data_IF_259994490570
#
_entry.id   IF_259994490570
#
_cell.length_a   1.000
_cell.length_b   1.000
_cell.length_c   1.000
_cell.angle_alpha   90.00
_cell.angle_beta   90.00
_cell.angle_gamma   90.00
#
_symmetry.space_group_name_H-M   'P 1'
#
loop_
_entity.id
_entity.type
_entity.pdbx_description
1 polymer ?
#
# COMPACT_ATOMS: atom_id res chain seq x y z
N UNK A 1 -0.06 11.12 5.45
CA UNK A 1 0.94 11.39 4.59
C UNK A 1 0.93 12.34 3.47
N UNK A 2 -0.15 13.12 4.21
CA UNK A 2 0.13 14.52 2.76
C UNK A 2 1.25 15.44 3.38
N UNK A 3 1.35 15.48 4.74
CA UNK A 3 2.23 16.21 5.46
C UNK A 3 3.49 15.78 5.42
N UNK A 4 3.89 14.69 5.30
CA UNK A 4 4.80 13.81 5.15
C UNK A 4 5.54 14.17 3.91
N UNK A 5 4.57 14.00 2.82
CA UNK A 5 4.81 13.55 1.27
C UNK A 5 5.15 14.87 0.97
N UNK A 6 4.76 16.02 1.29
CA UNK A 6 4.51 17.58 0.74
C UNK A 6 5.85 17.94 0.87
N UNK A 7 6.55 17.55 2.95
CA UNK A 7 7.88 18.27 3.50
C UNK A 7 8.55 17.61 2.21
N UNK A 8 8.68 16.02 2.01
CA UNK A 8 9.90 15.35 1.10
C UNK A 8 9.85 15.90 -0.42
N UNK A 9 8.37 15.59 -0.94
CA UNK A 9 8.11 16.17 -2.31
C UNK A 9 7.58 16.97 -2.20
N UNK A 10 7.91 18.75 -2.70
CA UNK A 10 6.91 19.60 -2.63
C UNK A 10 6.04 19.80 -3.71
N UNK A 11 6.96 19.01 -5.24
CA UNK A 11 5.76 19.62 -6.23
C UNK A 11 4.80 18.22 -6.70
N UNK A 12 5.00 17.37 -5.44
CA UNK A 12 3.77 16.28 -5.46
C UNK A 12 2.38 17.29 -5.60
N UNK A 13 1.45 16.46 -6.64
CA UNK A 13 -0.27 17.25 -6.58
C UNK A 13 -0.72 17.11 -4.86
N UNK A 14 -1.44 18.22 -4.37
CA UNK A 14 -2.04 18.26 -3.47
C UNK A 14 -3.42 17.32 -3.81
N UNK A 15 -3.68 15.56 -3.17
CA UNK A 15 -4.24 15.19 -3.39
C UNK A 15 -5.65 15.19 -1.75
N UNK A 16 -6.60 15.69 -1.80
CA UNK A 16 -7.55 16.08 -0.51
C UNK A 16 -7.44 14.90 0.22
N UNK A 17 -7.35 15.38 1.61
CA UNK A 17 -7.23 14.19 3.09
C UNK A 17 -8.31 13.57 2.70
N UNK A 18 -9.90 14.12 2.13
CA UNK A 18 -11.20 13.64 2.32
C UNK A 18 -11.19 11.89 1.24
N UNK A 19 -10.45 12.67 0.32
CA UNK A 19 -10.35 11.38 -0.97
C UNK A 19 -9.17 10.24 -0.55
N UNK A 20 -8.04 10.58 0.25
CA UNK A 20 -7.39 9.94 0.87
C UNK A 20 -7.98 8.43 1.56
N UNK A 21 -8.60 9.61 2.62
CA UNK A 21 -9.45 9.17 3.59
C UNK A 21 -10.59 7.86 3.19
N UNK A 22 -11.29 8.45 2.53
CA UNK A 22 -12.28 7.54 1.80
C UNK A 22 -11.34 6.27 0.70
N UNK A 23 -10.47 6.24 0.36
CA UNK A 23 -10.01 4.95 -0.40
C UNK A 23 -9.71 4.02 0.40
N UNK A 24 -9.21 4.18 1.55
CA UNK A 24 -8.93 3.04 2.85
C UNK A 24 -10.54 2.71 3.62
N UNK A 25 -11.46 3.46 3.73
CA UNK A 25 -12.41 3.37 3.72
C UNK A 25 -13.58 2.31 2.84
N UNK A 26 -13.17 2.69 1.59
CA UNK A 26 -13.94 1.97 0.16
C UNK A 26 -13.28 0.87 -0.13
N UNK A 27 -12.13 0.79 0.09
CA UNK A 27 -11.04 -0.78 -0.24
C UNK A 27 -12.20 -1.98 0.77
N UNK A 28 -12.46 -2.57 -0.54
CA UNK A 28 -12.65 -4.29 0.48
C UNK A 28 -11.72 -5.25 1.10
N UNK A 29 -10.83 -4.99 0.40
CA UNK A 29 -9.26 -5.90 1.22
C UNK A 29 -8.40 -4.82 0.96
N UNK A 30 -7.08 -5.62 1.04
CA UNK A 30 -5.51 -5.61 1.21
C UNK A 30 -5.21 -5.71 -0.80
N UNK A 31 -4.68 -4.40 -0.74
CA UNK A 31 -4.48 -5.25 -2.75
C UNK A 31 -3.62 -5.70 -2.92
N UNK A 32 -2.80 -6.65 -2.07
CA UNK A 32 -1.31 -7.20 -2.63
C UNK A 32 -1.75 -8.67 -1.91
N UNK A 33 -2.57 -8.82 -0.30
CA UNK A 33 -2.73 -10.45 0.17
C UNK A 33 -4.00 -10.52 0.35
N UNK A 34 -4.99 -9.85 -0.17
CA UNK A 34 -6.52 -9.76 -0.46
C UNK A 34 -6.95 -10.44 1.28
N UNK A 35 -6.44 -9.86 2.17
CA UNK A 35 -6.76 -10.03 3.89
C UNK A 35 -8.01 -8.86 3.63
N UNK A 36 -9.41 -9.37 4.15
CA UNK A 36 -10.37 -8.08 4.04
C UNK A 36 -10.73 -7.17 4.90
N UNK A 37 -10.68 -5.69 4.84
CA UNK A 37 -10.78 -4.71 4.97
C UNK A 37 -12.14 -4.63 5.64
N UNK A 38 -12.72 -4.82 6.94
CA UNK A 38 -13.72 -4.33 7.66
C UNK A 38 -14.68 -3.04 7.25
N UNK A 39 -14.17 -2.16 6.35
CA UNK A 39 -14.77 -1.19 5.60
C UNK A 39 -14.83 -0.04 7.34
N UNK A 40 -13.81 -0.27 8.45
CA UNK A 40 -13.52 0.76 9.32
C UNK A 40 -11.92 1.17 9.34
N UNK A 41 -11.25 0.48 7.71
CA UNK A 41 -10.30 1.30 8.19
C UNK A 41 -8.74 0.83 8.50
N UNK A 42 -8.98 0.07 9.64
CA UNK A 42 -8.63 -0.22 10.80
C UNK A 42 -7.39 -1.19 10.67
N UNK A 43 -5.75 -0.67 10.56
CA UNK A 43 -4.93 -1.67 10.38
C UNK A 43 -4.63 -1.26 8.44
N UNK A 44 -5.27 -1.27 7.99
CA UNK A 44 -5.13 -0.13 6.31
C UNK A 44 -4.01 1.04 6.08
N UNK A 45 -3.55 0.87 5.20
CA UNK A 45 -2.85 2.15 5.12
C UNK A 45 -2.53 2.45 3.45
N UNK A 46 -2.26 3.79 2.87
CA UNK A 46 -1.75 4.20 2.00
C UNK A 46 -0.45 3.41 1.22
N UNK A 47 -0.23 2.47 0.41
CA UNK A 47 1.20 2.86 -0.63
C UNK A 47 0.87 3.21 -1.51
N UNK A 48 2.03 3.66 -2.05
CA UNK A 48 2.75 3.78 -2.97
C UNK A 48 3.14 2.23 -4.27
N UNK A 49 2.71 2.33 -5.07
CA UNK A 49 2.81 1.31 -6.02
C UNK A 49 4.09 1.20 -6.33
N UNK A 50 4.52 2.33 -7.11
CA UNK A 50 5.82 2.42 -7.62
C UNK A 50 6.08 3.83 -6.14
N UNK A 51 7.68 3.40 -5.76
CA UNK A 51 7.98 4.13 -4.80
C UNK A 51 8.21 5.35 -4.86
N UNK A 52 7.59 6.48 -4.16
CA UNK A 52 8.61 8.01 -4.60
C UNK A 52 9.90 7.92 -4.46
N UNK A 53 10.55 7.06 -3.64
CA UNK A 53 12.41 7.17 -3.59
C UNK A 53 12.93 6.82 -5.11
N UNK A 54 11.56 5.94 -6.01
CA UNK A 54 12.20 5.15 -7.00
C UNK A 54 11.54 5.96 -7.94
N UNK A 55 10.99 7.58 -8.34
CA UNK A 55 10.58 7.96 -8.89
C UNK A 55 8.92 8.21 -9.57
N UNK A 56 8.29 7.11 -8.43
CA UNK A 56 6.77 7.35 -8.36
C UNK A 56 6.43 8.33 -7.90
N UNK A 57 5.14 8.53 -8.40
CA UNK A 57 4.01 9.68 -8.46
C UNK A 57 3.19 9.61 -7.14
N UNK A 58 3.43 10.83 -6.31
CA UNK A 58 1.88 11.11 -5.58
C UNK A 58 0.44 11.55 -6.06
N UNK A 59 0.25 10.70 -6.85
CA UNK A 59 -1.29 10.30 -7.69
C UNK A 59 -2.32 9.36 -6.91
N UNK A 60 -3.27 9.56 -7.50
CA UNK A 60 -4.28 8.58 -7.15
C UNK A 60 -4.20 7.36 -7.39
N UNK A 61 -3.83 7.13 -9.20
CA UNK A 61 -3.49 5.98 -10.00
C UNK A 61 -1.84 4.96 -9.39
N UNK A 62 -1.64 5.84 -8.95
CA UNK A 62 0.20 5.43 -7.83
C UNK A 62 -0.38 4.79 -6.60
N UNK A 63 -1.11 5.53 -5.91
CA UNK A 63 -1.78 4.59 -4.34
C UNK A 63 -2.82 3.73 -4.67
N UNK A 64 -1.99 2.67 -3.55
CA UNK A 64 -2.96 1.07 -3.69
C UNK A 64 -3.60 1.11 -1.85
N UNK A 65 -4.32 0.79 -1.60
CA UNK A 65 -4.95 0.31 -0.12
C UNK A 65 -4.14 -1.15 -0.03
N UNK A 66 -3.25 -0.62 1.50
CA UNK A 66 -2.49 -2.17 1.55
C UNK A 66 -2.98 -2.41 3.42
N UNK A 67 -2.59 -3.53 4.02
CA UNK A 67 -2.93 -3.86 5.02
C UNK A 67 -1.41 -3.62 5.85
N UNK A 68 -1.28 -3.11 6.93
CA UNK A 68 0.17 -2.91 7.12
C UNK A 68 0.68 -3.70 7.75
N UNK A 69 0.58 -4.59 7.73
CA UNK A 69 2.34 -6.30 7.39
C UNK A 69 2.69 -6.27 5.73
N UNK A 70 1.74 -5.81 5.05
CA UNK A 70 1.98 -5.94 3.41
C UNK A 70 2.64 -4.32 3.49
N UNK A 71 2.17 -3.36 3.79
CA UNK A 71 2.75 -2.26 3.36
C UNK A 71 4.11 -2.09 4.40
N UNK A 72 4.45 -2.69 5.28
CA UNK A 72 6.20 -2.50 6.01
C UNK A 72 7.24 -3.41 5.40
N UNK A 73 5.97 -4.58 4.65
CA UNK A 73 7.25 -5.85 4.35
C UNK A 73 7.48 -4.81 2.59
N UNK A 74 6.61 -4.47 1.74
CA UNK A 74 6.71 -3.86 0.96
C UNK A 74 7.93 -2.74 0.57
N UNK A 75 7.90 -2.19 1.50
CA UNK A 75 8.55 -1.33 2.07
C UNK A 75 8.71 -0.19 0.35
N UNK A 76 9.95 -0.09 0.02
CA UNK A 76 10.78 0.49 -0.90
C UNK A 76 10.67 -0.37 -1.97
N UNK A 77 10.56 -1.67 -2.26
CA UNK A 77 10.07 -2.70 -3.38
C UNK A 77 9.50 -2.38 -4.65
N UNK A 78 10.08 -2.19 -5.57
CA UNK A 78 8.72 -2.66 -6.99
C UNK A 78 7.70 -3.35 -6.59
N UNK A 79 6.92 -3.22 -7.44
CA UNK A 79 5.53 -4.16 -7.18
C UNK A 79 5.98 -5.51 -7.21
N UNK A 80 6.78 -5.91 -8.35
CA UNK A 80 7.35 -7.06 -9.22
C UNK A 80 7.92 -7.87 -8.21
N UNK A 81 9.63 -7.13 -7.42
CA UNK A 81 10.09 -7.77 -6.30
C UNK A 81 9.19 -8.30 -5.25
N UNK A 82 8.15 -7.26 -5.24
CA UNK A 82 7.00 -7.33 -4.16
C UNK A 82 6.45 -8.84 -3.81
N UNK A 83 5.82 -8.58 -5.48
CA UNK A 83 5.15 -9.89 -5.38
C UNK A 83 5.86 -11.00 -5.60
N UNK A 84 7.09 -11.70 -6.04
CA UNK A 84 7.50 -12.47 -5.75
C UNK A 84 7.64 -13.11 -4.42
N UNK A 85 8.37 -11.69 -3.69
CA UNK A 85 8.50 -12.17 -2.23
C UNK A 85 7.20 -12.46 -0.90
N UNK A 86 6.16 -11.67 -1.77
CA UNK A 86 4.37 -12.33 -1.27
C UNK A 86 5.01 -13.77 -1.76
N UNK A 87 4.38 -14.64 -3.14
CA UNK A 87 4.45 -16.03 -3.58
C UNK A 87 5.18 -16.52 -2.48
N UNK A 88 6.89 -16.34 -2.14
CA UNK A 88 7.52 -17.05 -1.60
C UNK A 88 7.08 -17.04 -0.18
N UNK A 89 6.38 -16.16 0.65
CA UNK A 89 6.22 -16.32 2.12
C UNK A 89 4.52 -16.76 1.70
N UNK A 90 3.62 -16.75 1.09
CA UNK A 90 2.38 -17.97 0.84
C UNK A 90 2.91 -19.14 0.71
N UNK A 91 3.82 -19.38 -0.33
CA UNK A 91 3.92 -20.63 -0.33
C UNK A 91 4.59 -21.82 0.94
N UNK A 92 5.26 -20.81 2.07
CA UNK A 92 5.80 -21.10 2.99
C UNK A 92 4.81 -21.68 3.76
N UNK A 93 3.96 -20.48 3.71
CA UNK A 93 2.78 -20.87 5.01
C UNK A 93 1.74 -22.16 4.22
N UNK A 94 1.45 -22.61 3.19
CA UNK A 94 1.02 -23.65 2.69
C UNK A 94 1.28 -24.70 3.22
N UNK A 95 2.93 -24.91 3.36
CA UNK A 95 3.54 -25.69 3.58
C UNK A 95 4.21 -25.77 5.08
N UNK A 96 3.70 -25.27 6.29
CA UNK A 96 3.37 -25.76 7.01
C UNK A 96 2.00 -25.46 7.83
N UNK A 97 1.17 -25.58 7.08
CA UNK A 97 -0.07 -26.42 7.68
C UNK A 97 -0.73 -27.36 7.18
N UNK A 98 0.45 -27.99 6.37
CA UNK A 98 0.22 -29.56 6.21
C UNK A 98 1.28 -30.52 6.99
#
# INVERSE_FOLDING_TARGET
MNGSVRSRFPEAPAVPAERLAAMILEADACAYCGVPNDREGRGFQLDHVQPLSQGGEHSLDNLSVACARCNRAKWDQSIDEFHDWLDRVLARRQQAVS
#
